data_IF_398511007159
#
_entry.id   IF_398511007159
#
_cell.length_a   1.000
_cell.length_b   1.000
_cell.length_c   1.000
_cell.angle_alpha   90.00
_cell.angle_beta   90.00
_cell.angle_gamma   90.00
#
_symmetry.space_group_name_H-M   'P 1'
#
loop_
_entity.id
_entity.type
_entity.pdbx_description
1 polymer ?
#
# COMPACT_ATOMS: atom_id res chain seq x y z
N UNK A 1 10.62 17.59 -6.00
CA UNK A 1 10.55 16.20 -5.65
C UNK A 1 9.05 16.38 -5.28
N UNK A 2 8.64 14.92 -5.81
CA UNK A 2 7.26 14.58 -5.82
C UNK A 2 7.24 13.77 -4.30
N UNK A 3 6.60 14.87 -2.75
CA UNK A 3 6.42 13.97 -1.76
C UNK A 3 5.48 13.12 -1.53
N UNK A 4 5.57 11.90 -0.51
CA UNK A 4 4.29 11.29 0.07
C UNK A 4 4.41 11.20 1.14
N UNK A 5 3.70 9.97 2.23
CA UNK A 5 3.80 9.65 3.10
C UNK A 5 5.17 9.35 3.78
N UNK A 6 5.98 8.41 2.99
CA UNK A 6 7.08 7.73 2.87
C UNK A 6 8.19 9.20 2.85
N UNK A 7 8.79 8.93 1.80
CA UNK A 7 9.51 10.04 1.07
C UNK A 7 9.06 11.20 1.15
N UNK A 8 9.75 12.24 1.96
CA UNK A 8 9.54 14.26 2.46
C UNK A 8 9.84 14.71 1.38
N UNK A 9 9.07 15.58 1.18
CA UNK A 9 9.92 17.04 0.62
C UNK A 9 11.45 17.62 0.71
N UNK A 10 11.68 17.25 2.18
CA UNK A 10 13.30 17.57 3.01
C UNK A 10 14.06 16.45 3.25
N UNK A 11 13.62 15.40 1.99
CA UNK A 11 14.63 14.17 2.17
C UNK A 11 14.58 13.35 3.21
N UNK A 12 13.91 13.75 4.25
CA UNK A 12 13.33 12.94 4.94
C UNK A 12 12.57 11.66 5.03
N UNK A 13 12.46 10.96 5.64
CA UNK A 13 11.46 9.37 5.96
C UNK A 13 10.06 10.01 6.82
N UNK A 14 9.28 9.99 6.19
CA UNK A 14 7.30 9.74 7.42
C UNK A 14 7.89 8.79 8.12
N UNK A 15 6.57 9.23 9.36
CA UNK A 15 6.42 8.15 9.99
C UNK A 15 5.80 6.41 9.59
N UNK A 16 6.58 5.52 9.86
CA UNK A 16 6.63 4.24 9.02
C UNK A 16 5.04 3.80 9.64
N UNK A 17 4.77 4.34 10.77
CA UNK A 17 3.83 3.32 12.17
C UNK A 17 2.31 4.32 11.46
N UNK A 18 2.20 5.57 11.62
CA UNK A 18 1.19 6.37 10.33
C UNK A 18 0.68 5.29 8.86
N UNK A 19 1.94 5.42 8.36
CA UNK A 19 1.39 5.18 6.95
C UNK A 19 0.89 3.37 7.42
N UNK A 20 1.51 2.56 8.27
CA UNK A 20 1.12 1.16 8.53
C UNK A 20 -0.74 1.62 8.87
N UNK A 21 -0.89 1.67 10.43
CA UNK A 21 -2.24 2.62 10.59
C UNK A 21 -3.06 2.80 9.38
N UNK A 22 -2.69 3.54 8.49
CA UNK A 22 -3.58 4.52 7.56
C UNK A 22 -3.99 2.92 6.46
N UNK A 23 -3.40 2.51 6.13
CA UNK A 23 -3.26 1.28 5.12
C UNK A 23 -4.12 0.35 5.93
N UNK A 24 -3.97 -0.36 6.81
CA UNK A 24 -4.78 -1.52 7.64
C UNK A 24 -6.47 -1.04 7.78
N UNK A 25 -6.49 0.58 8.04
CA UNK A 25 -7.48 1.28 7.90
C UNK A 25 -8.31 0.99 7.07
N UNK A 26 -7.52 1.54 5.77
CA UNK A 26 -8.09 0.72 4.51
C UNK A 26 -8.74 -0.66 3.83
N UNK A 27 -7.15 -1.21 4.33
CA UNK A 27 -7.52 -3.12 4.10
C UNK A 27 -8.90 -3.37 4.79
N UNK A 28 -9.06 -3.34 5.85
CA UNK A 28 -10.41 -3.77 6.61
C UNK A 28 -11.42 -3.10 6.16
N UNK A 29 -11.77 -1.41 5.45
CA UNK A 29 -12.80 -1.53 5.00
C UNK A 29 -13.04 -1.82 3.93
N UNK A 30 -11.67 -2.06 2.92
CA UNK A 30 -12.21 -2.57 1.55
C UNK A 30 -11.92 -4.14 1.57
N UNK A 31 -11.87 -5.03 2.48
CA UNK A 31 -11.47 -6.52 2.49
C UNK A 31 -12.46 -7.23 2.03
N UNK A 32 -14.09 -6.78 2.58
CA UNK A 32 -15.56 -6.88 1.85
C UNK A 32 -15.39 -7.11 0.40
N UNK A 33 -14.42 -6.37 -0.15
CA UNK A 33 -14.10 -6.31 -2.09
C UNK A 33 -13.96 -7.37 -2.42
N UNK A 34 -14.62 -8.34 -3.26
CA UNK A 34 -14.03 -9.49 -3.73
C UNK A 34 -12.09 -9.40 -4.64
N UNK A 35 -12.40 -7.82 -5.15
CA UNK A 35 -10.88 -7.56 -5.86
C UNK A 35 -9.89 -6.68 -5.55
N UNK A 36 -10.03 -6.33 -3.95
CA UNK A 36 -8.92 -5.88 -3.62
C UNK A 36 -7.62 -6.15 -3.38
N UNK A 37 -6.50 -5.12 -3.94
CA UNK A 37 -5.47 -6.05 -3.75
C UNK A 37 -4.33 -4.82 -3.17
N UNK A 38 -3.40 -4.32 -2.04
CA UNK A 38 -2.96 -4.04 -1.47
C UNK A 38 -1.31 -4.03 -2.15
N UNK A 39 -0.87 -2.32 -2.49
CA UNK A 39 0.35 -2.68 -3.38
C UNK A 39 1.57 -1.94 -3.00
N UNK A 40 2.47 -2.87 -2.40
CA UNK A 40 3.96 -2.25 -1.90
C UNK A 40 4.39 -1.23 -2.32
N UNK A 41 5.27 -0.20 -1.60
CA UNK A 41 5.97 0.95 -1.85
C UNK A 41 7.38 0.69 -2.82
N UNK A 42 6.96 1.21 -4.28
CA UNK A 42 8.27 0.86 -5.21
C UNK A 42 9.15 1.72 -4.67
N UNK A 43 10.27 1.32 -4.82
CA UNK A 43 11.80 1.90 -4.86
C UNK A 43 12.37 3.33 -5.56
N UNK A 44 12.43 4.28 -5.18
CA UNK A 44 12.81 5.02 -5.69
C UNK A 44 14.53 5.18 -6.10
N UNK A 45 14.65 6.05 -6.92
CA UNK A 45 16.38 5.90 -7.81
C UNK A 45 16.92 7.10 -7.26
N UNK A 46 17.89 7.01 -6.49
CA UNK A 46 18.60 8.14 -5.71
C UNK A 46 18.22 8.10 -4.24
N UNK A 47 16.91 7.44 -3.69
CA UNK A 47 16.66 7.60 -2.38
C UNK A 47 17.93 6.77 -1.74
N UNK A 48 17.69 7.38 -0.33
CA UNK A 48 19.08 6.95 0.75
C UNK A 48 18.71 5.51 1.11
N UNK A 49 19.70 4.79 1.44
CA UNK A 49 19.58 3.35 2.09
C UNK A 49 18.81 3.13 2.92
N UNK A 50 18.91 4.16 4.21
CA UNK A 50 17.50 4.02 4.70
C UNK A 50 16.01 4.34 4.57
N UNK A 51 15.93 5.33 3.99
CA UNK A 51 14.22 5.15 3.17
C UNK A 51 14.25 4.36 2.14
N UNK A 52 14.92 3.53 1.66
CA UNK A 52 15.33 1.86 0.97
C UNK A 52 14.67 1.03 2.20
N UNK A 53 15.45 0.77 3.20
CA UNK A 53 15.40 0.11 4.21
C UNK A 53 13.61 0.25 4.69
N UNK A 54 13.53 1.73 4.92
CA UNK A 54 12.00 1.50 5.83
C UNK A 54 10.75 1.36 4.47
N UNK A 55 11.32 1.33 3.01
CA UNK A 55 10.10 1.16 2.66
C UNK A 55 9.98 -0.77 2.19
N UNK A 56 11.09 -1.15 2.59
CA UNK A 56 11.24 -2.55 2.42
C UNK A 56 10.51 -3.09 3.99
N UNK A 57 10.68 -2.41 5.45
CA UNK A 57 9.78 -2.87 6.27
C UNK A 57 8.56 -2.17 6.27
N UNK A 58 7.87 -1.41 5.77
CA UNK A 58 6.55 -1.21 5.60
C UNK A 58 6.09 -1.89 4.50
N UNK A 59 6.66 -2.39 3.26
CA UNK A 59 6.06 -3.46 2.72
C UNK A 59 5.96 -5.00 3.22
N UNK A 60 6.72 -5.35 4.15
CA UNK A 60 6.66 -6.62 4.79
C UNK A 60 5.74 -6.95 5.69
N UNK A 61 5.21 -5.10 6.68
CA UNK A 61 4.72 -5.56 7.51
C UNK A 61 2.87 -4.92 6.61
N UNK A 62 2.98 -4.58 5.44
CA UNK A 62 1.38 -4.73 4.52
C UNK A 62 1.20 -5.96 4.48
N UNK A 63 2.46 -6.76 3.88
CA UNK A 63 2.02 -8.18 3.58
C UNK A 63 1.59 -9.43 4.51
N UNK A 64 2.34 -8.72 6.03
CA UNK A 64 2.12 -10.28 7.15
C UNK A 64 0.74 -9.78 7.62
N UNK A 65 -0.07 -8.37 7.12
CA UNK A 65 -1.40 -7.83 7.23
C UNK A 65 -2.21 -8.45 6.64
N UNK A 66 -2.19 -8.16 5.37
CA UNK A 66 -2.76 -8.27 4.23
C UNK A 66 -3.07 -10.18 4.35
N UNK A 67 -2.07 -11.10 4.72
CA UNK A 67 -1.99 -12.47 4.46
C UNK A 67 -3.30 -13.12 5.42
N UNK A 68 -3.72 -12.86 6.57
CA UNK A 68 -4.86 -13.24 7.16
C UNK A 68 -5.71 -12.99 6.74
N UNK A 69 -5.93 -11.87 6.63
CA UNK A 69 -7.43 -11.33 5.86
C UNK A 69 -7.80 -11.54 4.74
N UNK A 70 -7.06 -12.15 3.70
CA UNK A 70 -7.09 -12.81 2.02
C UNK A 70 -7.02 -11.46 1.31
N UNK A 71 -6.39 -10.27 1.93
CA UNK A 71 -6.32 -9.77 1.03
C UNK A 71 -5.28 -9.97 0.05
N UNK A 72 -5.31 -9.65 -1.43
CA UNK A 72 -3.69 -9.61 -2.29
C UNK A 72 -3.14 -9.04 -1.76
N UNK A 73 -1.39 -8.99 -1.42
CA UNK A 73 -0.55 -7.95 -1.43
C UNK A 73 0.31 -8.40 -2.53
N UNK A 74 0.91 -7.59 -3.33
CA UNK A 74 1.60 -7.20 -4.77
C UNK A 74 3.17 -6.85 -4.28
N UNK A 75 4.42 -6.90 -3.86
CA UNK A 75 5.15 -6.33 -3.90
C UNK A 75 6.35 -6.19 -5.05
N UNK A 76 6.16 -4.61 -5.72
CA UNK A 76 6.86 -4.37 -6.59
C UNK A 76 8.30 -4.42 -6.32
N UNK A 77 9.10 -4.39 -5.36
CA UNK A 77 10.06 -3.88 -4.72
C UNK A 77 11.30 -4.43 -5.59
N UNK A 78 11.65 -6.09 -5.41
CA UNK A 78 12.44 -6.81 -5.67
C UNK A 78 12.49 -6.87 -7.44
N UNK A 79 11.33 -6.18 -7.91
CA UNK A 79 11.24 -6.30 -9.56
C UNK A 79 11.92 -4.88 -10.26
N UNK A 80 11.71 -3.69 -9.33
CA UNK A 80 11.73 -2.55 -9.20
C UNK A 80 13.21 -2.05 -9.36
N UNK A 81 13.64 -2.87 -8.14
CA UNK A 81 15.54 -2.19 -7.07
C UNK A 81 16.50 -2.46 -8.07
N UNK A 82 16.66 -0.93 -8.26
CA UNK A 82 18.16 -0.71 -9.32
C UNK A 82 17.78 -0.49 -11.10
N UNK A 83 16.29 -0.79 -10.73
CA UNK A 83 15.85 -0.62 -12.26
C UNK A 83 15.62 0.91 -12.99
N UNK A 84 16.63 1.70 -13.61
CA UNK A 84 16.94 3.05 -13.79
C UNK A 84 15.94 2.64 -14.77
N UNK A 85 15.94 2.20 -16.43
CA UNK A 85 15.07 1.51 -16.99
C UNK A 85 14.13 1.64 -17.22
N UNK A 86 13.13 1.60 -15.80
CA UNK A 86 11.32 1.44 -15.45
C UNK A 86 11.18 2.63 -15.27
N UNK A 87 11.89 3.77 -15.04
CA UNK A 87 11.21 5.12 -14.62
C UNK A 87 11.73 6.20 -15.71
N UNK A 88 11.14 7.43 -14.81
CA UNK A 88 11.10 9.35 -15.73
C UNK A 88 12.71 9.33 -15.05
N UNK A 89 13.24 10.28 -15.95
CA UNK A 89 14.45 10.69 -15.34
C UNK A 89 14.56 11.26 -13.71
N UNK A 90 13.23 11.72 -13.17
CA UNK A 90 13.17 12.07 -11.97
C UNK A 90 13.47 10.99 -10.58
N UNK A 91 13.26 10.19 -10.99
CA UNK A 91 13.53 8.74 -10.34
C UNK A 91 12.35 8.39 -9.35
N UNK A 92 10.98 8.74 -9.36
CA UNK A 92 10.17 8.62 -8.92
C UNK A 92 9.46 7.63 -9.60
N UNK A 93 8.70 8.50 -10.63
CA UNK A 93 7.49 8.27 -11.38
C UNK A 93 8.17 6.90 -12.68
N UNK A 94 6.90 6.54 -13.12
CA UNK A 94 7.53 5.23 -14.18
C UNK A 94 6.71 5.76 -15.11
N UNK A 95 8.25 5.00 -16.50
CA UNK A 95 8.24 5.72 -18.02
C UNK A 95 7.06 4.47 -18.75
N UNK A 96 6.65 4.83 -19.71
CA UNK A 96 5.67 3.85 -20.36
C UNK A 96 6.20 2.35 -20.03
N UNK A 97 7.45 1.55 -20.03
CA UNK A 97 7.83 0.26 -19.83
C UNK A 97 7.40 -0.17 -18.55
N UNK A 98 7.88 0.90 -17.57
CA UNK A 98 7.90 0.55 -16.06
C UNK A 98 6.06 0.14 -15.69
N UNK A 99 5.35 1.35 -16.46
CA UNK A 99 4.47 1.21 -16.45
C UNK A 99 3.40 -0.39 -16.68
N UNK A 100 4.08 -0.35 -17.90
CA UNK A 100 3.75 -2.16 -18.51
C UNK A 100 4.11 -2.76 -17.71
N UNK A 101 5.31 -3.48 -16.77
CA UNK A 101 5.80 -4.23 -15.75
C UNK A 101 4.76 -4.27 -14.99
N UNK A 102 4.86 -2.93 -14.20
CA UNK A 102 3.82 -3.05 -13.07
C UNK A 102 2.58 -3.41 -13.08
N UNK A 103 2.13 -3.05 -14.36
CA UNK A 103 0.45 -3.68 -14.89
C UNK A 103 0.35 -5.32 -14.96
N UNK A 104 1.68 -6.11 -15.41
CA UNK A 104 2.15 -7.20 -15.33
C UNK A 104 2.18 -8.14 -13.75
N UNK A 105 2.54 -7.13 -12.97
CA UNK A 105 2.12 -7.54 -11.94
C UNK A 105 0.57 -7.63 -10.58
N UNK A 106 -0.08 -6.40 -11.35
CA UNK A 106 -1.41 -6.39 -10.49
C UNK A 106 -2.17 -7.21 -11.38
N UNK A 107 -3.18 -8.41 -10.32
CA UNK A 107 -3.64 -9.31 -10.85
C UNK A 107 -5.02 -9.03 -11.56
N UNK A 108 -5.08 -8.91 -12.84
CA UNK A 108 -6.00 -8.90 -14.05
C UNK A 108 -7.33 -9.58 -13.75
N UNK A 109 -8.32 -8.48 -12.73
CA UNK A 109 -9.38 -9.45 -12.82
C UNK A 109 -9.93 -10.02 -14.08
N UNK A 110 -10.11 -10.64 -14.50
CA UNK A 110 -11.25 -11.14 -15.73
C UNK A 110 -12.51 -11.36 -14.72
N UNK A 111 -13.45 -10.38 -14.96
CA UNK A 111 -14.93 -10.82 -14.59
C UNK A 111 -15.91 -9.84 -15.51
N UNK A 112 -16.94 -10.22 -15.58
CA UNK A 112 -17.81 -10.27 -16.04
C UNK A 112 -18.65 -9.56 -15.15
N UNK A 113 -19.16 -8.11 -15.15
CA UNK A 113 -19.51 -7.16 -14.53
C UNK A 113 -21.13 -7.50 -13.79
N UNK A 114 -21.23 -8.40 -13.16
CA UNK A 114 -22.47 -8.34 -12.00
C UNK A 114 -22.63 -7.35 -11.41
N UNK A 115 -23.59 -6.36 -11.79
CA UNK A 115 -23.61 -5.05 -10.64
C UNK A 115 -24.05 -5.51 -9.36
N UNK A 116 -23.63 -5.41 -8.39
CA UNK A 116 -24.10 -5.37 -6.79
C UNK A 116 -24.30 -3.80 -6.77
N UNK A 117 -25.20 -3.57 -6.15
CA UNK A 117 -25.65 -2.00 -5.43
C UNK A 117 -24.79 -1.73 -4.24
N UNK A 118 -24.70 -0.09 -3.86
CA UNK A 118 -24.04 0.32 -3.43
C UNK A 118 -24.31 -0.12 -2.15
N UNK A 119 -23.69 -0.58 -0.65
CA UNK A 119 -23.93 -0.09 0.58
C UNK A 119 -24.00 1.46 1.01
N UNK A 120 -25.01 1.79 1.41
CA UNK A 120 -25.14 3.52 2.20
C UNK A 120 -24.31 3.37 3.38
N UNK A 121 -22.98 4.07 3.92
CA UNK A 121 -22.78 4.10 4.94
C UNK A 121 -22.70 5.97 5.85
N UNK A 122 -23.14 5.60 6.66
CA UNK A 122 -23.31 7.04 7.12
C UNK A 122 -21.75 7.80 7.75
N UNK A 123 -21.53 8.80 7.95
CA UNK A 123 -20.56 9.64 8.75
C UNK A 123 -20.51 8.95 9.72
N UNK A 124 -21.62 8.81 10.65
CA UNK A 124 -21.48 8.23 12.08
C UNK A 124 -20.94 6.57 12.24
N UNK A 125 -21.00 6.01 11.44
CA UNK A 125 -20.56 4.12 10.95
C UNK A 125 -19.08 4.65 11.03
N UNK A 126 -18.59 5.88 10.52
CA UNK A 126 -17.21 6.28 10.35
C UNK A 126 -16.65 6.49 12.07
N UNK A 127 -16.91 7.05 12.53
CA UNK A 127 -16.82 7.49 14.12
C UNK A 127 -16.35 6.42 14.77
N UNK A 128 -17.49 5.18 14.73
CA UNK A 128 -17.74 4.07 15.90
C UNK A 128 -16.52 2.91 15.15
N UNK A 129 -16.63 2.82 14.19
CA UNK A 129 -15.38 1.74 13.33
C UNK A 129 -13.92 2.34 13.59
N UNK A 130 -13.66 3.81 13.93
CA UNK A 130 -12.07 3.88 14.78
C UNK A 130 -11.72 3.43 15.59
N UNK A 131 -12.85 3.69 16.61
CA UNK A 131 -13.43 2.98 18.27
C UNK A 131 -13.02 1.50 18.38
N UNK A 132 -13.25 1.02 17.16
CA UNK A 132 -12.91 -0.52 17.20
C UNK A 132 -11.41 -0.78 16.73
N UNK A 133 -11.27 -0.34 15.67
CA UNK A 133 -10.13 -0.45 15.41
C UNK A 133 -8.86 -0.34 16.20
N UNK A 134 -8.56 0.59 17.33
CA UNK A 134 -7.79 1.43 18.32
C UNK A 134 -7.93 0.02 19.30
N UNK A 135 -9.16 -0.92 19.68
CA UNK A 135 -9.22 -1.95 20.43
C UNK A 135 -8.75 -3.19 20.02
N UNK A 136 -8.53 -3.21 18.76
CA UNK A 136 -8.14 -4.65 17.79
C UNK A 136 -6.57 -4.49 17.81
N UNK A 137 -6.13 -3.10 17.76
CA UNK A 137 -4.57 -2.93 17.52
C UNK A 137 -3.99 -3.13 18.84
N UNK A 138 -4.46 -2.74 19.83
CA UNK A 138 -4.40 -2.99 21.26
C UNK A 138 -4.45 -4.65 21.91
N UNK A 139 -4.90 -5.48 20.89
CA UNK A 139 -4.90 -7.03 21.22
C UNK A 139 -4.02 -7.37 20.96
N UNK A 140 -3.88 -6.82 19.56
CA UNK A 140 -2.64 -7.68 18.84
C UNK A 140 -1.18 -6.96 19.15
N UNK A 141 -0.94 -5.97 19.42
CA UNK A 141 0.07 -5.73 20.32
C UNK A 141 0.45 -5.86 21.60
N UNK A 142 -0.44 -7.04 22.69
CA UNK A 142 -0.49 -7.58 23.71
C UNK A 142 -0.03 -9.07 23.69
N UNK A 143 -0.04 -9.78 22.04
CA UNK A 143 0.20 -11.09 21.66
C UNK A 143 1.64 -10.90 21.29
#
# INVERSE_FOLDING_TARGET
ESGNDLFLRNGETGNTEEIILDAMYMVDELKRFNRTAVIGILPRLGASSHALSKAIGVNERLEDMCTPLGVRFVDPYNVFYGRADLYLPDGVHLNKRGKEVFGDMVPKSKVKIQKQSKPDLSRADFCNLRKGVSAMIWKWAKG
#
